data_IF_269981026760
#
_entry.id   IF_269981026760
#
_cell.length_a   1.000
_cell.length_b   1.000
_cell.length_c   1.000
_cell.angle_alpha   90.00
_cell.angle_beta   90.00
_cell.angle_gamma   90.00
#
_symmetry.space_group_name_H-M   'P 1'
#
loop_
_entity.id
_entity.type
_entity.pdbx_description
1 polymer ?
#
# COMPACT_ATOMS: atom_id res chain seq x y z
N UNK A 1 24.66 -8.92 12.65
CA UNK A 1 23.52 -8.37 12.73
C UNK A 1 22.48 -9.52 13.53
N UNK A 2 21.73 -8.80 13.40
CA UNK A 2 20.10 -9.46 14.45
C UNK A 2 19.53 -10.45 13.67
N UNK A 3 19.29 -11.77 14.18
CA UNK A 3 18.64 -12.71 12.91
C UNK A 3 17.05 -12.56 12.66
N UNK A 4 16.80 -12.46 11.58
CA UNK A 4 15.48 -12.00 10.91
C UNK A 4 14.29 -12.91 11.16
N UNK A 5 13.72 -12.77 12.42
CA UNK A 5 12.49 -13.91 12.92
C UNK A 5 11.00 -13.50 11.62
N UNK A 6 11.16 -14.58 10.73
CA UNK A 6 10.30 -14.61 10.12
C UNK A 6 8.89 -15.03 10.45
N UNK A 7 7.28 -14.28 10.78
CA UNK A 7 6.23 -14.70 11.17
C UNK A 7 5.31 -15.48 10.32
N UNK A 8 4.50 -16.47 10.51
CA UNK A 8 3.48 -16.96 10.19
C UNK A 8 1.81 -17.31 10.60
N UNK A 9 0.79 -16.89 9.93
CA UNK A 9 0.19 -17.02 11.03
C UNK A 9 -0.37 -18.65 10.95
N UNK A 10 0.23 -19.66 11.40
CA UNK A 10 -0.55 -21.22 11.34
C UNK A 10 0.10 -21.75 10.21
N UNK A 11 1.85 -21.37 10.23
CA UNK A 11 2.54 -22.16 8.90
C UNK A 11 1.40 -21.45 7.82
N UNK A 12 0.43 -20.82 7.73
CA UNK A 12 0.26 -20.79 6.44
C UNK A 12 0.70 -19.09 5.32
N UNK A 13 1.09 -19.40 4.40
CA UNK A 13 1.35 -18.32 3.41
C UNK A 13 -0.19 -17.22 2.53
N UNK A 14 0.72 -16.79 1.55
CA UNK A 14 -0.62 -16.00 0.72
C UNK A 14 -1.24 -17.11 -0.03
N UNK A 15 -0.58 -18.06 -0.80
CA UNK A 15 -1.43 -18.81 -1.69
C UNK A 15 -2.40 -19.79 -0.61
N UNK A 16 -1.81 -20.62 0.51
CA UNK A 16 -2.41 -21.45 1.32
C UNK A 16 -4.09 -20.76 1.92
N UNK A 17 -3.87 -19.43 2.28
CA UNK A 17 -5.16 -18.50 2.19
C UNK A 17 -5.74 -18.44 1.37
N UNK A 18 -5.44 -17.77 0.44
CA UNK A 18 -6.01 -17.80 -1.13
C UNK A 18 -6.56 -19.20 -1.69
N UNK A 19 -5.96 -20.29 -1.36
CA UNK A 19 -6.99 -21.14 -1.34
C UNK A 19 -7.89 -21.88 -0.70
N UNK A 20 -7.51 -21.40 0.80
CA UNK A 20 -8.87 -22.01 1.72
C UNK A 20 -10.20 -20.61 1.57
N UNK A 21 -9.70 -19.78 0.90
CA UNK A 21 -10.96 -19.24 0.38
C UNK A 21 -11.01 -19.08 -0.83
N UNK A 22 -11.14 -20.28 -1.66
CA UNK A 22 -12.04 -20.44 -2.78
C UNK A 22 -10.69 -19.65 -4.34
N UNK A 23 -10.14 -18.95 -3.78
CA UNK A 23 -9.86 -18.12 -4.86
C UNK A 23 -9.80 -16.63 -4.65
N UNK A 24 -10.46 -16.10 -3.38
CA UNK A 24 -11.62 -14.91 -3.28
C UNK A 24 -10.35 -14.06 -2.63
N UNK A 25 -9.84 -12.76 -3.50
CA UNK A 25 -8.65 -11.93 -3.77
C UNK A 25 -8.84 -11.19 -2.32
N UNK A 26 -8.03 -10.10 -1.68
CA UNK A 26 -8.01 -9.37 -1.02
C UNK A 26 -8.77 -8.06 -1.42
N UNK A 27 -9.26 -6.94 -0.76
CA UNK A 27 -9.68 -5.81 -1.50
C UNK A 27 -9.82 -4.57 0.02
N UNK A 28 -9.86 -3.58 -0.91
CA UNK A 28 -10.28 -2.71 0.49
C UNK A 28 -11.41 -3.00 1.46
N UNK A 29 -12.34 -3.22 1.29
CA UNK A 29 -13.53 -3.67 1.76
C UNK A 29 -13.38 -5.14 2.52
N UNK A 30 -12.33 -6.10 2.10
CA UNK A 30 -12.15 -7.42 2.75
C UNK A 30 -10.43 -7.75 2.80
N UNK A 31 -10.11 -7.05 3.78
CA UNK A 31 -8.03 -7.02 4.04
C UNK A 31 -7.85 -8.08 4.37
N UNK A 32 -8.18 -9.24 4.12
CA UNK A 32 -7.85 -10.58 4.85
C UNK A 32 -6.40 -10.49 5.13
N UNK A 33 -5.91 -10.40 4.27
CA UNK A 33 -4.20 -10.28 4.03
C UNK A 33 -3.66 -9.54 5.11
N UNK A 34 -4.26 -8.43 5.68
CA UNK A 34 -4.07 -7.38 6.41
C UNK A 34 -3.99 -8.25 7.91
N UNK A 35 -5.47 -8.57 8.57
CA UNK A 35 -5.88 -9.50 9.41
C UNK A 35 -4.54 -10.49 9.56
N UNK A 36 -4.76 -11.62 8.28
CA UNK A 36 -4.02 -12.88 8.54
C UNK A 36 -2.44 -13.00 8.26
N UNK A 37 -2.14 -12.41 7.31
CA UNK A 37 -0.48 -11.99 7.23
C UNK A 37 0.62 -11.06 7.95
N UNK A 38 -0.30 -10.14 8.70
CA UNK A 38 0.43 -9.23 9.35
C UNK A 38 0.32 -9.10 10.95
N UNK A 39 -1.23 -9.12 11.12
CA UNK A 39 -1.50 -8.62 12.60
C UNK A 39 -1.57 -9.95 13.42
N UNK A 40 -2.53 -10.43 13.22
CA UNK A 40 -2.42 -12.28 13.69
C UNK A 40 -1.42 -12.91 13.75
N UNK A 41 -0.50 -12.76 12.91
CA UNK A 41 0.92 -13.73 13.09
C UNK A 41 2.09 -12.67 14.44
N UNK A 42 1.71 -11.29 14.00
CA UNK A 42 1.89 -9.91 15.05
C UNK A 42 1.87 -10.29 16.46
N UNK A 43 0.51 -10.30 16.98
CA UNK A 43 -0.12 -10.32 17.98
C UNK A 43 0.42 -12.05 19.12
N UNK A 44 0.52 -13.24 18.27
CA UNK A 44 0.96 -14.53 18.22
C UNK A 44 2.39 -14.47 18.63
N UNK A 45 3.00 -13.95 17.87
CA UNK A 45 4.42 -13.77 18.37
C UNK A 45 4.93 -12.76 19.69
N UNK A 46 3.97 -11.45 19.81
CA UNK A 46 4.19 -11.14 21.02
C UNK A 46 3.65 -12.00 21.92
N UNK A 47 2.31 -12.48 21.97
CA UNK A 47 1.97 -13.28 23.00
C UNK A 47 1.57 -12.04 24.19
N UNK A 48 1.92 -12.37 25.40
CA UNK A 48 1.37 -11.27 26.62
C UNK A 48 2.35 -10.51 27.26
N UNK A 49 3.69 -10.29 26.23
CA UNK A 49 4.74 -9.17 26.78
C UNK A 49 4.41 -8.31 26.34
N UNK A 50 5.06 -7.66 27.22
CA UNK A 50 4.92 -6.00 26.94
C UNK A 50 5.55 -5.53 25.38
N UNK A 51 5.23 -4.90 24.89
CA UNK A 51 5.59 -4.91 23.27
C UNK A 51 5.64 -3.22 23.58
N UNK A 52 6.41 -2.09 22.83
CA UNK A 52 6.31 -0.81 22.77
C UNK A 52 6.09 -1.02 21.15
N UNK A 53 4.98 -0.59 20.19
CA UNK A 53 5.52 -0.81 19.03
C UNK A 53 5.12 1.04 18.31
N UNK A 54 6.40 0.95 17.53
CA UNK A 54 7.41 2.46 17.31
C UNK A 54 6.34 2.32 16.04
N UNK A 55 5.37 3.19 15.38
CA UNK A 55 4.66 3.91 14.65
C UNK A 55 5.21 4.67 13.60
N UNK A 56 5.57 4.79 12.31
CA UNK A 56 5.99 5.76 11.67
C UNK A 56 4.71 6.63 11.27
N UNK A 57 4.10 7.21 11.52
CA UNK A 57 2.84 8.31 10.88
C UNK A 57 3.51 9.67 11.21
N UNK A 58 3.75 10.34 10.23
CA UNK A 58 4.35 11.85 10.43
C UNK A 58 3.22 12.83 10.92
N UNK A 59 3.73 13.87 11.43
CA UNK A 59 2.70 15.30 12.15
C UNK A 59 1.94 15.23 10.58
N UNK A 60 2.22 15.33 9.56
CA UNK A 60 2.04 16.05 8.61
C UNK A 60 0.90 14.70 8.14
N UNK A 61 0.56 14.03 8.76
CA UNK A 61 -0.35 13.07 7.70
C UNK A 61 -1.67 12.44 9.81
N UNK A 62 -2.20 13.73 9.79
CA UNK A 62 -3.07 13.61 11.31
C UNK A 62 -4.37 12.96 11.11
N UNK A 63 -4.99 12.44 9.56
CA UNK A 63 -6.08 12.10 9.64
C UNK A 63 -5.73 10.45 10.10
N UNK A 64 -4.38 10.03 9.86
CA UNK A 64 -3.81 8.72 9.61
C UNK A 64 -4.05 7.87 11.21
N UNK A 65 -4.55 6.73 11.66
CA UNK A 65 -4.27 5.92 12.80
C UNK A 65 -3.95 4.61 12.32
N UNK A 66 -2.42 4.53 13.03
CA UNK A 66 -2.25 3.56 13.17
C UNK A 66 -2.88 2.34 13.24
N UNK A 67 -2.16 1.00 13.12
CA UNK A 67 -2.79 -0.29 13.83
C UNK A 67 -3.16 0.23 15.77
N UNK A 68 -4.21 -0.06 15.94
CA UNK A 68 -4.64 0.21 17.48
C UNK A 68 -4.79 -1.25 18.06
N UNK A 69 -3.71 -2.31 18.95
CA UNK A 69 -4.45 -3.52 19.34
C UNK A 69 -5.42 -3.68 20.00
N UNK A 70 -6.49 -4.83 20.23
CA UNK A 70 -6.83 -4.50 21.05
C UNK A 70 -6.68 -5.25 22.29
N UNK A 71 -5.29 -5.62 22.42
CA UNK A 71 -4.12 -6.01 23.48
C UNK A 71 -3.80 -5.08 24.49
N UNK A 72 -3.65 -5.27 25.71
CA UNK A 72 -3.06 -4.19 26.58
C UNK A 72 -1.79 -3.93 27.02
N UNK A 73 -0.97 -5.39 26.40
CA UNK A 73 0.74 -5.19 26.17
C UNK A 73 1.26 -4.60 25.42
N UNK A 74 0.06 -4.76 24.01
CA UNK A 74 0.55 -3.74 23.23
C UNK A 74 0.16 -2.85 22.64
N UNK A 75 1.24 -1.49 23.20
CA UNK A 75 1.27 -0.38 23.38
C UNK A 75 2.20 0.74 22.44
N UNK A 76 0.94 1.39 21.55
CA UNK A 76 1.16 2.53 20.33
C UNK A 76 2.09 3.37 20.60
N UNK A 77 3.37 3.46 19.81
CA UNK A 77 4.30 4.95 19.90
C UNK A 77 4.38 5.80 19.10
N UNK A 78 3.85 7.40 18.65
CA UNK A 78 4.10 7.89 17.80
C UNK A 78 5.17 9.42 17.79
N UNK A 79 6.27 8.68 17.92
CA UNK A 79 7.47 9.33 18.05
C UNK A 79 7.48 10.93 16.92
N UNK A 80 7.25 9.92 15.42
CA UNK A 80 6.95 11.55 14.62
C UNK A 80 6.15 12.36 14.58
N UNK A 81 5.19 12.10 15.61
CA UNK A 81 3.80 13.10 15.60
C UNK A 81 4.42 13.92 16.99
N UNK A 82 4.94 13.00 18.19
CA UNK A 82 5.17 13.56 19.30
C UNK A 82 6.66 14.56 18.81
N UNK A 83 7.79 14.55 17.77
CA UNK A 83 8.71 15.28 17.58
C UNK A 83 8.26 16.26 16.46
N UNK A 84 6.95 16.50 15.99
CA UNK A 84 6.76 17.01 14.77
C UNK A 84 7.39 16.77 13.53
N UNK A 85 7.86 15.97 13.59
CA UNK A 85 8.59 15.42 12.22
C UNK A 85 7.72 14.99 11.35
N UNK A 86 7.78 15.89 9.96
CA UNK A 86 7.01 15.93 8.75
C UNK A 86 7.89 15.11 7.55
N UNK A 87 7.14 15.35 6.49
CA UNK A 87 7.65 14.67 5.40
C UNK A 87 9.23 15.22 5.04
N UNK A 88 9.20 16.77 4.67
CA UNK A 88 10.76 17.16 4.51
C UNK A 88 11.77 16.66 6.08
N UNK A 89 11.24 16.36 6.59
CA UNK A 89 12.40 16.01 7.71
C UNK A 89 12.58 14.66 7.73
N UNK A 90 11.95 13.80 7.37
CA UNK A 90 12.10 12.16 6.99
C UNK A 90 13.16 12.15 6.04
N UNK A 91 13.38 12.96 5.00
CA UNK A 91 13.64 13.61 3.55
C UNK A 91 15.17 13.15 4.01
N UNK A 92 15.18 14.53 4.95
CA UNK A 92 16.70 15.48 5.73
C UNK A 92 17.16 14.63 6.57
N UNK A 93 16.54 13.24 7.43
CA UNK A 93 17.02 12.35 8.12
C UNK A 93 17.83 11.07 7.20
N UNK A 94 16.93 10.88 6.27
CA UNK A 94 17.40 9.77 5.10
C UNK A 94 18.76 9.98 4.60
N UNK A 95 19.00 11.62 4.54
CA UNK A 95 20.16 11.75 3.50
C UNK A 95 21.17 11.93 4.39
N UNK A 96 20.91 12.87 5.55
CA UNK A 96 22.35 12.74 6.58
C UNK A 96 22.83 11.14 7.26
N UNK A 97 21.36 10.66 7.35
CA UNK A 97 21.84 9.49 7.98
C UNK A 97 22.80 8.35 6.53
N UNK A 98 23.16 8.88 5.67
CA UNK A 98 23.73 8.14 4.39
C UNK A 98 22.67 6.64 4.04
N UNK A 99 21.47 6.28 4.56
CA UNK A 99 20.86 5.41 4.39
C UNK A 99 20.10 5.59 2.81
N UNK A 100 19.90 7.11 2.40
CA UNK A 100 19.31 7.56 1.24
C UNK A 100 17.53 7.21 1.02
N UNK A 101 16.82 7.08 -0.34
CA UNK A 101 15.86 6.69 -0.46
C UNK A 101 15.86 5.28 -1.23
N UNK A 102 14.82 4.23 -0.69
CA UNK A 102 15.06 3.26 -1.58
C UNK A 102 14.51 3.07 -3.51
N UNK A 103 15.51 2.95 -3.91
CA UNK A 103 15.33 2.79 -5.70
C UNK A 103 13.92 2.35 -5.73
N UNK A 104 13.32 1.56 -5.25
CA UNK A 104 11.63 1.48 -5.43
C UNK A 104 10.90 2.46 -6.41
N UNK A 105 10.91 3.66 -5.11
CA UNK A 105 10.42 4.86 -5.09
C UNK A 105 10.75 5.40 -6.46
N UNK A 106 11.24 4.94 -7.05
CA UNK A 106 11.36 5.34 -8.68
C UNK A 106 10.29 5.20 -9.57
N UNK A 107 9.93 4.06 -9.20
CA UNK A 107 8.64 3.85 -10.17
C UNK A 107 7.31 3.72 -9.37
N UNK A 108 7.38 3.14 -7.96
CA UNK A 108 6.26 3.10 -7.21
C UNK A 108 6.21 4.16 -6.03
N UNK A 109 4.66 4.54 -5.77
CA UNK A 109 4.75 6.12 -5.02
C UNK A 109 4.49 5.30 -3.41
N UNK A 110 4.46 4.18 -3.02
CA UNK A 110 4.38 3.70 -1.62
C UNK A 110 5.49 2.27 -1.77
N UNK A 111 5.66 2.07 0.04
CA UNK A 111 6.18 0.52 -0.59
C UNK A 111 4.88 -0.40 0.15
N UNK A 112 4.60 -1.70 -0.60
CA UNK A 112 3.98 -2.73 -0.58
C UNK A 112 4.58 -3.89 -1.34
N UNK A 113 3.42 -5.01 -1.26
CA UNK A 113 3.18 -6.23 -1.71
C UNK A 113 3.29 -5.98 -3.54
N UNK A 114 3.97 -6.92 -3.83
CA UNK A 114 3.81 -6.40 -5.47
C UNK A 114 2.50 -6.89 -6.16
N UNK A 115 1.89 -7.44 -5.74
CA UNK A 115 0.26 -7.50 -5.65
C UNK A 115 -0.65 -6.99 -4.86
N UNK A 116 -0.56 -5.94 -4.26
CA UNK A 116 -1.46 -5.51 -3.36
C UNK A 116 -2.45 -4.75 -4.57
N UNK A 117 -3.84 -4.62 -3.79
CA UNK A 117 -4.94 -4.11 -4.75
C UNK A 117 -5.00 -2.53 -4.65
N UNK A 118 -4.51 -2.10 -3.92
CA UNK A 118 -4.37 -0.64 -3.37
C UNK A 118 -3.58 -0.24 -4.52
N UNK A 119 -2.37 -0.95 -5.59
CA UNK A 119 -1.48 -0.57 -6.52
C UNK A 119 -1.79 0.61 -7.95
N UNK A 120 -1.76 1.38 -7.77
CA UNK A 120 -2.31 2.32 -9.25
C UNK A 120 -1.88 1.48 -10.37
N UNK A 121 -2.38 2.05 -10.76
CA UNK A 121 -2.16 1.35 -12.40
C UNK A 121 -0.79 1.58 -13.13
N UNK A 122 -0.32 2.74 -13.07
CA UNK A 122 0.91 3.08 -13.12
C UNK A 122 1.54 2.34 -12.54
N UNK A 123 2.13 1.78 -11.76
CA UNK A 123 2.73 1.15 -10.31
C UNK A 123 2.26 -0.42 -10.80
N UNK A 124 1.32 -0.51 -11.44
CA UNK A 124 1.36 -2.06 -12.53
C UNK A 124 1.95 -1.80 -13.63
N UNK A 125 1.86 -0.79 -14.89
CA UNK A 125 3.10 -0.57 -15.47
C UNK A 125 4.58 -0.75 -15.46
N UNK A 126 4.85 -0.28 -14.12
CA UNK A 126 6.23 0.52 -13.16
C UNK A 126 6.89 -1.16 -13.00
N UNK A 127 6.27 -2.06 -12.38
CA UNK A 127 5.80 -3.86 -12.04
C UNK A 127 6.33 -4.79 -12.80
N UNK A 128 5.50 -4.47 -14.43
CA UNK A 128 5.51 -5.03 -15.30
C UNK A 128 6.99 -4.64 -16.22
N UNK A 129 7.83 -3.81 -16.11
CA UNK A 129 8.73 -3.02 -16.70
C UNK A 129 10.08 -3.31 -16.17
N UNK A 130 10.03 -3.36 -14.63
CA UNK A 130 11.27 -3.61 -13.82
C UNK A 130 11.25 -5.11 -12.94
N UNK A 131 9.85 -5.86 -13.15
CA UNK A 131 9.86 -7.13 -12.74
C UNK A 131 8.56 -7.75 -13.45
N UNK A 132 8.99 -8.29 -14.40
CA UNK A 132 7.89 -9.21 -15.26
C UNK A 132 7.37 -10.26 -14.68
N UNK A 133 8.44 -10.95 -14.22
CA UNK A 133 7.96 -12.42 -12.96
C UNK A 133 7.03 -12.11 -12.10
N UNK A 134 7.48 -10.92 -11.54
CA UNK A 134 6.24 -10.70 -10.37
C UNK A 134 5.10 -10.28 -11.19
N UNK A 135 5.04 -9.32 -11.79
CA UNK A 135 3.79 -8.94 -12.35
C UNK A 135 2.85 -9.97 -12.81
N UNK A 136 3.40 -11.51 -13.98
CA UNK A 136 2.90 -12.54 -13.92
C UNK A 136 2.94 -13.30 -12.90
N UNK A 137 3.35 -13.27 -11.90
CA UNK A 137 2.76 -14.21 -10.55
C UNK A 137 1.50 -13.71 -10.40
N UNK A 138 1.44 -11.93 -10.55
CA UNK A 138 0.35 -11.28 -9.98
C UNK A 138 -1.02 -11.86 -10.41
N UNK A 139 -0.68 -11.86 -12.17
CA UNK A 139 -2.18 -12.09 -13.14
C UNK A 139 -2.46 -13.33 -13.05
N UNK A 140 -1.57 -14.32 -12.31
CA UNK A 140 -2.46 -15.78 -11.91
C UNK A 140 -3.01 -16.17 -10.98
N UNK A 141 -3.13 -15.15 -10.14
CA UNK A 141 -4.32 -15.05 -8.86
C UNK A 141 -5.39 -14.48 -9.88
N UNK A 142 -5.43 -13.84 -10.66
CA UNK A 142 -6.69 -13.31 -11.53
C UNK A 142 -7.77 -14.59 -11.70
N UNK A 143 -8.90 -14.15 -11.43
CA UNK A 143 -10.00 -15.20 -12.12
C UNK A 143 -10.88 -14.53 -12.48
N UNK A 144 -11.81 -15.76 -13.63
CA UNK A 144 -13.15 -15.49 -13.56
C UNK A 144 -14.03 -16.34 -13.34
N UNK A 145 -15.40 -16.24 -12.44
CA UNK A 145 -15.93 -17.27 -12.13
C UNK A 145 -16.92 -17.41 -13.68
N UNK A 146 -16.40 -18.69 -14.25
CA UNK A 146 -17.55 -19.34 -15.39
C UNK A 146 -18.87 -19.88 -15.62
N UNK A 147 -19.79 -19.20 -13.90
CA UNK A 147 -20.75 -19.61 -13.61
C UNK A 147 -21.68 -18.14 -13.34
N UNK A 148 -20.79 -17.56 -12.93
CA UNK A 148 -21.48 -15.98 -12.54
C UNK A 148 -21.22 -14.83 -13.17
N UNK A 149 -19.99 -15.07 -13.87
CA UNK A 149 -19.23 -14.17 -14.76
C UNK A 149 -18.64 -13.14 -14.00
N UNK A 150 -18.44 -13.27 -12.67
CA UNK A 150 -17.49 -12.62 -11.39
C UNK A 150 -16.17 -12.55 -12.21
N UNK A 151 -15.50 -11.05 -11.93
CA UNK A 151 -14.40 -11.01 -12.39
C UNK A 151 -13.61 -10.53 -11.17
N UNK A 152 -12.50 -11.52 -10.47
CA UNK A 152 -11.69 -11.55 -9.27
C UNK A 152 -10.47 -10.45 -10.10
N UNK A 153 -10.28 -9.49 -10.05
CA UNK A 153 -8.96 -8.85 -10.20
C UNK A 153 -8.32 -8.05 -9.79
N UNK A 154 -7.34 -7.91 -9.62
CA UNK A 154 -6.46 -7.00 -8.27
C UNK A 154 -6.83 -5.46 -8.69
N UNK A 155 -7.39 -4.65 -10.15
CA UNK A 155 -7.91 -3.75 -10.18
C UNK A 155 -9.48 -3.42 -11.02
N UNK A 156 -10.15 -2.78 -9.68
CA UNK A 156 -11.73 -2.67 -10.15
C UNK A 156 -12.62 -2.98 -11.63
N UNK A 157 -11.69 -2.21 -12.28
CA UNK A 157 -11.76 -2.21 -13.98
C UNK A 157 -11.60 -2.96 -14.94
N UNK A 158 -10.11 -4.07 -14.80
CA UNK A 158 -9.72 -4.26 -15.87
C UNK A 158 -8.74 -5.55 -15.16
N UNK A 159 -8.26 -6.14 -15.94
CA UNK A 159 -7.54 -7.31 -15.84
C UNK A 159 -5.87 -6.90 -15.71
N UNK A 160 -5.17 -8.08 -15.16
CA UNK A 160 -3.56 -7.34 -15.35
C UNK A 160 -3.26 -8.00 -16.96
N UNK A 161 -3.85 -8.61 -17.49
CA UNK A 161 -4.38 -9.39 -19.14
C UNK A 161 -4.34 -8.40 -19.93
N UNK A 162 -5.28 -7.71 -19.31
CA UNK A 162 -5.81 -6.20 -20.30
C UNK A 162 -5.08 -5.12 -19.94
N UNK A 163 -4.45 -4.95 -18.96
CA UNK A 163 -3.75 -3.69 -18.64
C UNK A 163 -2.17 -4.03 -19.41
N UNK A 164 -1.61 -5.19 -19.62
CA UNK A 164 -0.28 -5.59 -20.29
C UNK A 164 -0.44 -5.50 -21.60
N UNK A 165 -2.22 -4.91 -22.67
CA UNK A 165 -1.64 -4.62 -23.78
C UNK A 165 -0.65 -3.27 -24.20
N UNK A 166 0.07 -2.98 -25.24
CA UNK A 166 0.77 -2.11 -25.66
C UNK A 166 -0.34 -0.81 -25.67
N UNK A 167 -0.77 -0.73 -26.45
CA UNK A 167 -2.19 0.67 -26.46
C UNK A 167 -2.80 0.80 -25.09
N UNK A 168 -2.77 0.30 -23.80
CA UNK A 168 -3.49 0.35 -22.57
C UNK A 168 -1.96 0.69 -22.25
N UNK A 169 -1.51 0.54 -22.17
CA UNK A 169 0.55 1.14 -20.86
C UNK A 169 0.59 2.25 -21.42
N UNK A 170 0.35 3.12 -22.79
CA UNK A 170 0.33 3.86 -23.08
C UNK A 170 -0.31 4.74 -22.81
N UNK A 171 -1.71 4.55 -22.86
CA UNK A 171 -2.87 5.57 -22.39
C UNK A 171 -2.67 5.93 -20.91
N UNK A 172 -2.34 4.67 -19.95
CA UNK A 172 -2.27 4.88 -18.24
C UNK A 172 -0.79 5.61 -18.65
N UNK A 173 0.24 5.76 -19.12
CA UNK A 173 1.14 6.97 -19.09
C UNK A 173 1.04 8.05 -19.44
N UNK A 174 0.44 8.29 -20.16
CA UNK A 174 -0.25 9.90 -20.46
C UNK A 174 -1.08 10.59 -20.01
N UNK A 175 -2.05 9.18 -18.85
CA UNK A 175 -3.25 9.97 -18.23
C UNK A 175 -2.36 10.15 -16.80
N UNK A 176 -1.28 9.30 -16.36
CA UNK A 176 -0.18 9.68 -15.52
C UNK A 176 0.33 10.93 -15.28
N UNK A 177 0.78 10.95 -16.59
CA UNK A 177 1.83 12.37 -17.34
C UNK A 177 1.00 13.49 -16.79
N UNK A 178 -0.18 13.56 -17.82
CA UNK A 178 -1.18 14.55 -17.43
C UNK A 178 -1.42 14.80 -15.82
N UNK A 179 -1.73 14.06 -15.31
CA UNK A 179 -2.13 14.46 -13.51
C UNK A 179 -1.17 14.76 -12.68
N UNK A 180 0.08 14.04 -13.28
CA UNK A 180 1.66 14.84 -12.93
C UNK A 180 1.52 16.26 -13.01
N UNK A 181 1.39 16.84 -14.62
CA UNK A 181 1.33 17.94 -14.77
C UNK A 181 0.61 18.94 -13.63
N UNK A 182 -0.45 18.44 -14.35
CA UNK A 182 -1.97 19.05 -13.44
C UNK A 182 -1.41 19.28 -12.18
N UNK A 183 -1.09 18.37 -11.22
CA UNK A 183 -0.56 18.62 -9.83
C UNK A 183 0.62 19.89 -9.94
N UNK A 184 1.80 19.43 -10.53
CA UNK A 184 2.95 20.58 -10.38
C UNK A 184 2.31 22.02 -10.72
N UNK A 185 1.31 22.04 -11.39
CA UNK A 185 0.76 23.33 -11.75
C UNK A 185 0.07 24.19 -10.53
N UNK A 186 -0.58 23.09 -10.36
CA UNK A 186 -1.72 23.81 -8.92
C UNK A 186 -0.97 23.86 -7.89
N UNK A 187 0.46 23.21 -7.29
CA UNK A 187 1.55 23.86 -6.51
C UNK A 187 1.78 24.99 -6.94
N UNK A 188 2.12 25.80 -7.77
CA UNK A 188 2.58 26.99 -8.76
C UNK A 188 2.21 27.97 -8.90
N UNK A 189 0.66 27.77 -8.62
CA UNK A 189 -0.41 28.76 -8.68
C UNK A 189 -1.13 29.59 -7.39
N UNK A 190 -1.17 30.72 -7.07
CA UNK A 190 -1.93 30.98 -5.86
C UNK A 190 -3.27 30.79 -6.04
N UNK A 191 -3.71 29.50 -5.58
CA UNK A 191 -5.15 29.35 -4.91
C UNK A 191 -6.32 30.08 -4.83
N UNK A 192 -7.23 29.82 -4.96
CA UNK A 192 -8.17 31.06 -3.79
C UNK A 192 -8.81 29.95 -3.39
N UNK A 193 -9.34 30.46 -1.81
CA UNK A 193 -10.06 29.82 -1.33
C UNK A 193 -10.97 28.85 -1.71
N UNK A 194 -11.54 29.33 -2.82
CA UNK A 194 -12.99 28.22 -3.22
C UNK A 194 -12.16 27.34 -3.97
N UNK A 195 -11.23 27.61 -4.61
CA UNK A 195 -10.42 26.10 -5.23
C UNK A 195 -9.81 24.96 -4.38
N UNK A 196 -9.37 25.41 -3.32
CA UNK A 196 -9.43 24.57 -1.94
C UNK A 196 -10.42 23.41 -1.06
N UNK A 197 -11.46 24.66 -1.29
CA UNK A 197 -13.22 24.12 -0.53
C UNK A 197 -13.47 22.74 -1.69
N UNK A 198 -13.49 22.93 -2.72
CA UNK A 198 -13.98 22.16 -3.89
C UNK A 198 -13.12 20.88 -3.93
N UNK A 199 -11.93 20.74 -3.83
CA UNK A 199 -10.55 19.90 -4.04
C UNK A 199 -10.81 18.74 -3.24
N UNK A 200 -11.56 18.53 -2.03
CA UNK A 200 -11.62 17.89 -1.03
C UNK A 200 -11.72 15.82 -1.73
N UNK A 201 -11.65 15.73 -2.79
CA UNK A 201 -11.75 14.59 -3.47
C UNK A 201 -10.89 13.80 -3.95
N UNK A 202 -9.34 14.25 -3.74
CA UNK A 202 -8.26 13.70 -4.25
C UNK A 202 -6.87 13.68 -3.13
N UNK A 203 -7.50 13.55 -2.06
CA UNK A 203 -6.16 12.98 -1.21
C UNK A 203 -6.34 11.32 -1.14
N UNK A 204 -5.01 10.76 -1.36
CA UNK A 204 -4.80 9.56 -1.91
C UNK A 204 -4.97 9.08 -0.25
N UNK A 205 -6.24 8.66 0.17
CA UNK A 205 -6.53 8.10 1.41
C UNK A 205 -5.77 6.60 1.32
N UNK A 206 -4.74 6.90 2.17
CA UNK A 206 -3.27 6.24 2.50
C UNK A 206 -4.74 5.37 3.89
N UNK A 207 -4.98 4.23 3.36
CA UNK A 207 -5.46 3.18 4.03
C UNK A 207 -6.03 3.60 5.67
N UNK A 208 -7.18 4.16 5.93
CA UNK A 208 -7.05 5.33 6.63
C UNK A 208 -7.29 4.37 8.19
N UNK A 209 -7.05 3.22 8.24
CA UNK A 209 -7.10 2.78 9.35
C UNK A 209 -7.31 0.74 9.10
N UNK A 210 -6.36 0.35 10.21
CA UNK A 210 -5.85 -1.34 10.28
C UNK A 210 -6.81 -1.61 10.97
N UNK A 211 -7.84 -1.60 11.21
CA UNK A 211 -8.80 -1.93 12.12
C UNK A 211 -9.25 -3.16 12.32
N UNK A 212 -8.84 -4.39 13.06
CA UNK A 212 -9.63 -5.49 12.94
C UNK A 212 -11.43 -5.34 13.38
#
# INVERSE_FOLDING_TARGET
GKEIKKLKHDGKGFDDLLQSRRGFLPSAQVRWCTEYLKIKPFEKYVGDDLCYSYVGIRADEPHRKGYISTKPNIIPQYPFIEENITKPVVFRILEESGLGIPKYYEWRSRSGCYFCFFQQRIEWVGLLENHPELYERAKRYEREDSQTGEKYTWASRESLAELKNPERITQIKEENARRQYALKQRHQANQTLLQIFNDHEIENEGCLICHL
#
